data_IF_333927631067
#
_entry.id   IF_333927631067
#
_cell.length_a   1.000
_cell.length_b   1.000
_cell.length_c   1.000
_cell.angle_alpha   90.00
_cell.angle_beta   90.00
_cell.angle_gamma   90.00
#
_symmetry.space_group_name_H-M   'P 1'
#
loop_
_entity.id
_entity.type
_entity.pdbx_description
1 polymer ?
#
# COMPACT_ATOMS: atom_id res chain seq x y z
N UNK A 1 -33.43 -25.72 66.45
CA UNK A 1 -32.15 -25.85 65.46
C UNK A 1 -32.42 -25.72 64.36
N UNK A 2 -32.49 -24.74 63.30
CA UNK A 2 -31.87 -24.28 62.38
C UNK A 2 -30.83 -24.25 61.89
N UNK A 3 -30.05 -25.14 60.98
CA UNK A 3 -29.31 -25.00 60.27
C UNK A 3 -28.90 -24.02 58.93
N UNK A 4 -28.32 -22.97 59.14
CA UNK A 4 -28.29 -22.25 57.70
C UNK A 4 -27.04 -22.99 56.67
N UNK A 5 -27.21 -23.13 55.81
CA UNK A 5 -27.29 -23.61 54.50
C UNK A 5 -26.43 -23.02 53.91
N UNK A 6 -24.65 -22.59 54.05
CA UNK A 6 -24.02 -21.90 53.03
C UNK A 6 -23.75 -22.25 51.86
N UNK A 7 -24.30 -21.38 50.95
CA UNK A 7 -23.78 -21.26 49.62
C UNK A 7 -22.44 -20.96 49.06
N UNK A 8 -21.60 -21.53 48.22
CA UNK A 8 -20.32 -21.36 48.01
C UNK A 8 -20.65 -20.09 46.97
N UNK A 9 -19.75 -19.04 47.37
CA UNK A 9 -19.39 -17.22 46.48
C UNK A 9 -19.19 -18.34 45.05
N UNK A 10 -19.82 -18.60 43.62
CA UNK A 10 -19.13 -18.31 42.17
C UNK A 10 -18.15 -17.16 42.40
N UNK A 11 -16.81 -17.89 41.85
CA UNK A 11 -15.73 -16.72 41.83
C UNK A 11 -15.83 -16.73 40.00
N UNK A 12 -16.31 -15.72 39.85
CA UNK A 12 -16.88 -15.03 38.71
C UNK A 12 -14.88 -14.83 38.13
N UNK A 13 -14.48 -15.74 36.94
CA UNK A 13 -12.97 -15.75 36.82
C UNK A 13 -12.43 -14.43 36.01
N UNK A 14 -12.00 -13.51 36.14
CA UNK A 14 -11.46 -12.57 35.28
C UNK A 14 -11.18 -13.15 34.31
N UNK A 15 -11.74 -12.19 33.30
CA UNK A 15 -11.31 -12.23 32.27
C UNK A 15 -10.25 -11.32 31.63
N UNK A 16 -9.08 -12.15 32.06
CA UNK A 16 -7.74 -11.12 31.01
C UNK A 16 -8.10 -10.88 29.69
N UNK A 17 -8.19 -9.21 29.51
CA UNK A 17 -8.26 -8.94 28.03
C UNK A 17 -7.80 -9.88 27.28
N UNK A 18 -8.41 -10.55 26.43
CA UNK A 18 -7.67 -10.67 24.98
C UNK A 18 -7.23 -10.28 24.34
N UNK A 19 -5.99 -9.97 24.22
CA UNK A 19 -4.75 -9.16 23.91
C UNK A 19 -4.76 -8.92 22.07
N UNK A 20 -5.84 -8.15 21.62
CA UNK A 20 -5.95 -8.23 20.43
C UNK A 20 -4.54 -8.26 19.45
N UNK A 21 -4.13 -8.92 18.55
CA UNK A 21 -2.70 -8.56 18.00
C UNK A 21 -2.89 -8.19 16.94
N UNK A 22 -2.61 -6.73 16.90
CA UNK A 22 -3.09 -5.62 16.01
C UNK A 22 -2.41 -6.00 14.31
N UNK A 23 -1.03 -7.22 14.63
CA UNK A 23 -0.39 -7.46 13.17
C UNK A 23 0.50 -6.21 13.11
N UNK A 24 0.26 -5.22 13.47
CA UNK A 24 1.53 -4.40 13.10
C UNK A 24 1.76 -3.19 14.00
N UNK A 25 2.99 -2.45 14.18
CA UNK A 25 3.39 -1.61 15.24
C UNK A 25 3.00 -0.06 14.61
N UNK A 26 3.04 0.58 15.16
CA UNK A 26 2.73 1.76 14.83
C UNK A 26 3.81 2.45 15.20
N UNK A 27 4.95 3.00 13.80
CA UNK A 27 6.43 3.56 13.64
C UNK A 27 6.12 5.23 13.34
N UNK A 28 7.32 5.81 13.34
CA UNK A 28 6.84 8.03 12.99
C UNK A 28 8.72 7.50 12.49
N UNK A 29 8.83 8.16 11.38
CA UNK A 29 10.03 8.69 11.00
C UNK A 29 9.90 9.99 10.53
N UNK A 30 11.35 10.69 9.81
CA UNK A 30 11.24 11.97 9.22
C UNK A 30 11.12 11.95 8.16
N UNK A 31 10.71 13.28 7.43
CA UNK A 31 10.91 13.75 6.12
C UNK A 31 10.89 15.10 6.47
N UNK A 32 12.77 15.46 6.37
CA UNK A 32 12.92 16.68 6.60
C UNK A 32 12.62 17.30 7.93
N UNK A 33 11.17 17.96 8.43
CA UNK A 33 10.75 18.46 9.16
C UNK A 33 9.37 17.91 10.16
N UNK A 34 9.23 17.20 8.63
CA UNK A 34 7.90 16.57 9.02
C UNK A 34 8.17 14.96 9.43
N UNK A 35 7.09 14.92 10.68
CA UNK A 35 6.77 12.87 11.27
C UNK A 35 5.41 12.39 10.38
N UNK A 36 6.41 11.68 9.79
CA UNK A 36 5.07 10.57 9.34
C UNK A 36 4.98 9.61 9.98
N UNK A 37 3.81 9.00 10.03
CA UNK A 37 3.28 8.08 10.95
C UNK A 37 3.55 6.93 9.81
N UNK A 38 4.01 5.38 10.27
CA UNK A 38 3.59 4.36 9.45
C UNK A 38 3.50 3.36 9.89
N UNK A 39 2.08 2.17 9.74
CA UNK A 39 2.40 0.87 9.90
C UNK A 39 3.38 -0.21 9.59
N UNK A 40 3.78 -0.92 10.80
CA UNK A 40 5.31 -2.14 10.42
C UNK A 40 4.55 -3.08 10.48
N UNK A 41 4.17 -4.21 9.15
CA UNK A 41 3.80 -5.45 9.72
C UNK A 41 5.42 -6.61 9.45
N UNK A 42 5.92 -7.14 10.43
CA UNK A 42 6.89 -8.01 10.61
C UNK A 42 6.44 -9.62 10.27
N UNK A 43 6.69 -10.58 9.06
CA UNK A 43 6.70 -11.49 9.33
C UNK A 43 7.41 -11.86 10.51
N UNK A 44 6.78 -13.79 10.52
CA UNK A 44 7.39 -15.05 11.59
C UNK A 44 8.40 -15.08 11.44
N UNK A 45 9.31 -15.15 12.41
CA UNK A 45 10.67 -15.80 12.62
C UNK A 45 11.12 -14.25 12.41
N UNK A 46 12.62 -14.31 12.31
CA UNK A 46 13.79 -13.60 12.43
C UNK A 46 14.28 -12.82 11.24
N UNK A 47 13.92 -13.22 10.11
CA UNK A 47 14.59 -12.09 9.00
C UNK A 47 16.07 -12.60 8.85
N UNK A 48 16.59 -11.78 7.53
CA UNK A 48 16.25 -10.62 7.03
C UNK A 48 14.76 -11.18 5.62
N UNK A 49 14.08 -10.06 5.73
CA UNK A 49 12.57 -10.36 5.28
C UNK A 49 12.75 -9.44 4.01
N UNK A 50 12.52 -10.11 2.71
CA UNK A 50 12.03 -8.86 2.11
C UNK A 50 10.82 -7.88 2.25
N UNK A 51 11.22 -6.42 1.91
CA UNK A 51 9.78 -5.29 1.70
C UNK A 51 9.27 -5.15 1.00
N UNK A 52 8.25 -5.18 1.30
CA UNK A 52 7.59 -3.91 0.46
C UNK A 52 6.75 -2.81 1.00
N UNK A 53 6.66 -1.69 0.70
CA UNK A 53 6.46 -0.47 0.95
C UNK A 53 4.95 -0.71 -0.16
N UNK A 54 4.08 -0.40 0.81
CA UNK A 54 2.21 -0.22 0.57
C UNK A 54 1.91 0.89 0.54
N UNK A 55 1.38 1.70 -0.43
CA UNK A 55 0.97 3.18 -0.71
C UNK A 55 -0.56 3.35 -0.90
N UNK A 56 -1.53 3.66 0.17
CA UNK A 56 -2.91 3.76 0.07
C UNK A 56 -2.98 5.03 -1.23
N UNK A 57 -4.41 4.84 -1.16
CA UNK A 57 -5.35 5.73 -2.04
C UNK A 57 -5.56 7.22 -1.78
N UNK A 58 -6.81 7.55 -2.25
CA UNK A 58 -6.75 8.98 -1.66
C UNK A 58 -8.06 8.51 -0.19
N UNK A 59 -8.12 9.15 0.39
CA UNK A 59 -9.03 9.20 1.93
C UNK A 59 -9.52 10.53 1.58
N UNK A 60 -10.00 11.16 0.48
CA UNK A 60 -10.59 12.82 0.90
C UNK A 60 -11.33 12.81 1.96
N UNK A 61 -11.76 13.71 3.06
CA UNK A 61 -12.80 13.95 3.56
C UNK A 61 -12.59 12.86 5.01
N UNK A 62 -11.69 12.02 5.04
CA UNK A 62 -11.55 11.38 6.13
C UNK A 62 -9.89 11.07 6.06
N UNK A 63 -8.66 12.00 5.69
CA UNK A 63 -7.68 11.64 5.80
C UNK A 63 -6.49 11.82 7.38
N UNK A 64 -7.66 12.09 8.24
CA UNK A 64 -6.78 12.08 9.52
C UNK A 64 -7.37 10.71 10.52
N UNK A 65 -7.88 9.90 9.53
CA UNK A 65 -8.27 8.61 10.14
C UNK A 65 -7.11 8.14 9.66
N UNK A 66 -6.79 6.98 11.07
CA UNK A 66 -5.87 6.17 10.81
C UNK A 66 -6.54 4.89 10.36
N UNK A 67 -5.75 4.67 9.48
CA UNK A 67 -6.24 3.01 8.64
C UNK A 67 -4.83 2.56 8.25
N UNK A 68 -4.56 1.19 8.76
CA UNK A 68 -3.55 0.31 8.72
C UNK A 68 -3.57 -0.20 7.68
N UNK A 69 -4.44 -0.56 6.60
CA UNK A 69 -4.85 -1.29 5.59
C UNK A 69 -4.24 -2.99 5.86
N UNK A 70 -4.64 -3.21 7.32
CA UNK A 70 -4.25 -4.79 7.27
C UNK A 70 -4.64 -5.76 6.71
N UNK A 71 -5.38 -5.83 5.94
CA UNK A 71 -6.33 -6.69 4.77
C UNK A 71 -4.42 -7.23 3.50
N UNK A 72 -3.84 -5.70 3.28
CA UNK A 72 -2.77 -5.68 2.49
C UNK A 72 -1.65 -5.91 3.54
N UNK A 73 -1.18 -5.89 4.30
CA UNK A 73 -0.21 -6.12 5.64
C UNK A 73 -0.08 -7.16 5.94
N UNK A 74 -1.50 -7.72 6.21
CA UNK A 74 -1.53 -9.18 7.22
C UNK A 74 -0.73 -10.18 5.88
N UNK A 75 -2.22 -9.89 4.57
CA UNK A 75 -1.28 -10.68 3.59
C UNK A 75 -0.10 -10.80 3.13
N UNK A 76 0.20 -10.07 3.01
CA UNK A 76 1.92 -10.10 2.81
C UNK A 76 2.97 -10.45 3.33
N UNK A 77 2.62 -9.89 4.99
CA UNK A 77 3.60 -10.47 6.36
C UNK A 77 3.21 -12.23 6.37
N UNK A 78 1.67 -12.66 6.23
CA UNK A 78 1.96 -14.16 5.94
C UNK A 78 2.51 -15.02 5.11
N UNK A 79 2.85 -13.99 4.06
CA UNK A 79 4.02 -14.90 2.71
C UNK A 79 5.05 -14.31 2.85
N UNK A 80 5.73 -13.54 3.93
CA UNK A 80 7.31 -13.88 4.76
C UNK A 80 7.90 -12.03 3.58
N UNK A 81 6.78 -11.33 3.73
CA UNK A 81 7.23 -9.98 3.16
C UNK A 81 7.23 -8.99 4.52
N UNK A 82 8.03 -8.36 4.90
CA UNK A 82 7.74 -7.12 6.16
C UNK A 82 7.22 -6.10 4.98
N UNK A 83 6.06 -4.94 5.87
CA UNK A 83 5.50 -4.43 5.06
C UNK A 83 5.41 -3.01 5.92
N UNK A 84 5.98 -2.00 5.01
CA UNK A 84 5.53 -0.71 5.59
C UNK A 84 4.76 0.35 4.68
N UNK A 85 3.69 0.67 5.45
CA UNK A 85 2.27 1.02 5.04
C UNK A 85 2.52 2.85 5.46
N UNK A 86 3.16 3.80 4.74
CA UNK A 86 2.99 5.52 5.32
C UNK A 86 2.17 5.69 4.90
N UNK A 87 1.59 6.41 6.15
CA UNK A 87 0.72 7.34 6.17
C UNK A 87 1.06 8.52 5.75
N UNK A 88 1.00 8.82 4.40
CA UNK A 88 1.77 10.00 3.79
C UNK A 88 1.40 11.75 4.46
N UNK A 89 2.19 12.82 3.71
CA UNK A 89 1.63 13.67 5.07
C UNK A 89 0.43 14.23 4.59
N UNK A 90 -0.51 15.03 5.66
CA UNK A 90 -1.69 15.44 5.84
C UNK A 90 -2.66 13.58 6.18
N UNK A 91 -2.20 12.39 6.29
CA UNK A 91 -2.68 11.34 6.24
C UNK A 91 -2.31 10.83 8.11
N UNK A 92 -3.59 10.19 8.92
CA UNK A 92 -3.82 9.95 10.43
C UNK A 92 -2.76 10.93 10.99
N UNK A 93 -2.07 10.58 11.83
CA UNK A 93 -1.23 11.49 12.56
C UNK A 93 0.16 12.25 11.91
N UNK A 94 0.39 11.97 10.65
CA UNK A 94 1.73 12.59 9.70
C UNK A 94 1.67 13.85 10.01
N UNK A 95 2.41 14.94 10.36
CA UNK A 95 2.84 15.91 9.63
C UNK A 95 2.09 16.79 8.40
N UNK A 96 1.96 17.52 8.20
CA UNK A 96 1.56 18.38 6.65
C UNK A 96 0.35 18.67 6.72
N UNK A 97 -0.18 19.44 5.60
CA UNK A 97 -1.72 20.04 5.27
C UNK A 97 -2.37 17.94 4.73
N UNK A 98 -3.40 17.74 5.14
CA UNK A 98 -4.48 17.36 4.43
C UNK A 98 -4.52 17.47 2.74
N UNK A 99 -4.58 16.30 2.02
CA UNK A 99 -5.30 16.33 0.65
C UNK A 99 -6.26 17.51 0.70
N UNK A 100 -7.03 17.35 1.04
CA UNK A 100 -8.69 18.57 1.27
C UNK A 100 -7.94 19.95 1.05
N UNK A 101 -6.97 19.99 1.96
CA UNK A 101 -6.45 21.32 2.48
C UNK A 101 -5.30 21.67 0.96
N UNK A 102 -4.42 20.97 0.58
CA UNK A 102 -3.33 21.49 0.10
C UNK A 102 -3.86 21.43 -1.32
N UNK A 103 -5.10 20.41 -2.33
CA UNK A 103 -5.21 20.49 -3.59
C UNK A 103 -7.13 20.18 -3.43
N UNK A 104 -7.74 20.49 -2.53
CA UNK A 104 -8.81 20.18 -3.42
C UNK A 104 -9.30 20.31 -4.09
N UNK A 105 -10.26 19.74 -5.31
CA UNK A 105 -10.58 20.08 -6.91
C UNK A 105 -10.05 20.32 -8.09
N UNK A 106 -8.50 20.34 -7.49
CA UNK A 106 -7.41 20.58 -8.34
C UNK A 106 -6.75 19.29 -9.40
N UNK A 107 -6.13 19.49 -10.00
CA UNK A 107 -5.95 18.60 -11.08
C UNK A 107 -4.88 18.73 -12.54
N UNK A 108 -4.57 19.80 -12.08
CA UNK A 108 -3.40 20.46 -12.84
C UNK A 108 -1.47 20.76 -11.79
N UNK A 109 -1.09 21.04 -12.22
CA UNK A 109 0.22 21.76 -11.71
C UNK A 109 0.37 21.30 -10.39
N UNK A 110 -0.01 22.05 -8.83
CA UNK A 110 -0.43 21.73 -7.86
C UNK A 110 -0.60 20.69 -7.55
N UNK A 111 -1.70 19.38 -8.38
CA UNK A 111 -1.84 17.98 -8.14
C UNK A 111 -0.32 17.52 -8.39
N UNK A 112 0.27 17.65 -9.54
CA UNK A 112 1.38 16.83 -9.72
C UNK A 112 2.19 17.40 -8.25
N UNK A 113 2.46 18.17 -8.31
CA UNK A 113 3.68 19.01 -7.40
C UNK A 113 3.31 17.96 -5.72
N UNK A 114 2.02 18.26 -5.18
CA UNK A 114 1.79 17.06 -3.86
C UNK A 114 1.73 16.03 -4.08
N UNK A 115 1.43 15.16 -5.28
CA UNK A 115 1.96 14.07 -5.64
C UNK A 115 3.66 13.47 -5.59
N UNK A 116 4.27 14.16 -6.66
CA UNK A 116 5.40 14.34 -6.01
C UNK A 116 6.14 14.51 -4.51
N UNK A 117 5.77 15.35 -3.84
CA UNK A 117 6.03 15.74 -2.43
C UNK A 117 5.23 14.18 -0.99
N UNK A 118 4.23 13.75 -2.04
CA UNK A 118 3.58 12.30 -1.12
C UNK A 118 5.04 11.46 -1.42
N UNK A 119 5.91 11.31 -2.59
CA UNK A 119 6.58 10.42 -3.29
C UNK A 119 7.84 10.66 -2.41
N UNK A 120 8.26 11.65 -1.76
CA UNK A 120 9.58 12.32 -0.78
C UNK A 120 9.01 11.40 0.66
N UNK A 121 7.90 11.48 0.92
CA UNK A 121 7.63 10.68 2.20
C UNK A 121 7.73 9.27 2.21
N UNK A 122 7.56 8.68 1.09
CA UNK A 122 7.76 7.13 0.87
C UNK A 122 9.04 6.86 1.11
N UNK A 123 9.76 7.76 0.09
CA UNK A 123 11.40 7.62 -0.30
C UNK A 123 12.13 7.89 1.52
N UNK A 124 11.79 8.68 2.34
CA UNK A 124 12.30 8.83 3.71
C UNK A 124 12.04 7.60 4.29
N UNK A 125 11.04 6.90 3.97
CA UNK A 125 10.99 5.49 4.62
C UNK A 125 11.50 4.33 4.49
N UNK A 126 12.40 4.71 3.20
CA UNK A 126 13.36 3.33 3.17
C UNK A 126 14.53 3.79 3.76
N UNK A 127 14.67 5.00 4.30
CA UNK A 127 15.93 5.71 5.23
C UNK A 127 15.63 4.61 6.99
N UNK A 128 14.25 4.64 7.07
CA UNK A 128 14.30 4.35 8.38
C UNK A 128 14.09 2.81 8.23
N UNK A 129 13.67 2.33 7.24
CA UNK A 129 13.79 0.73 7.20
C UNK A 129 15.12 -0.26 7.23
N UNK A 130 16.32 0.98 6.95
CA UNK A 130 17.48 0.72 6.79
C UNK A 130 17.91 0.43 7.89
N UNK A 131 17.24 0.67 9.29
CA UNK A 131 17.50 1.08 10.66
C UNK A 131 16.39 -0.36 11.43
N UNK A 132 15.98 -0.76 10.45
CA UNK A 132 14.92 -2.12 11.24
C UNK A 132 15.78 -3.73 10.94
N UNK A 133 16.18 -4.38 11.59
CA UNK A 133 17.47 -5.06 11.30
C UNK A 133 17.14 -6.16 11.04
N UNK A 134 15.31 -6.44 10.86
CA UNK A 134 14.68 -7.72 10.28
C UNK A 134 14.27 -7.52 8.51
N UNK A 135 15.07 -6.53 8.58
CA UNK A 135 14.50 -5.77 6.61
C UNK A 135 16.03 -6.80 5.67
N UNK A 136 15.31 -6.78 4.56
CA UNK A 136 16.55 -6.94 3.61
C UNK A 136 15.91 -6.27 2.55
N UNK A 137 16.75 -5.06 2.66
CA UNK A 137 16.57 -3.84 0.69
C UNK A 137 17.04 -3.72 -0.27
N UNK A 138 17.70 -4.98 -0.39
CA UNK A 138 18.17 -5.69 -1.64
C UNK A 138 17.22 -6.17 -2.23
N UNK A 139 15.97 -6.73 -1.63
CA UNK A 139 14.77 -7.32 -2.19
C UNK A 139 13.45 -6.73 -1.55
N UNK A 140 13.32 -5.28 -2.23
CA UNK A 140 12.74 -4.45 -1.86
C UNK A 140 11.67 -3.73 -3.02
N UNK A 141 10.26 -3.84 -2.68
CA UNK A 141 9.27 -3.58 -3.72
C UNK A 141 8.27 -2.24 -3.17
N UNK A 142 7.84 -1.81 -4.19
CA UNK A 142 6.74 -0.61 -3.67
C UNK A 142 5.73 -0.91 -4.77
N UNK A 143 4.27 -0.71 -3.85
CA UNK A 143 3.34 -1.15 -4.42
C UNK A 143 2.24 -0.17 -3.83
N UNK A 144 1.27 -0.15 -4.69
CA UNK A 144 -0.06 1.02 -4.28
C UNK A 144 -1.17 1.09 -5.22
N UNK A 145 -2.24 1.61 -4.45
CA UNK A 145 -3.52 1.48 -5.18
C UNK A 145 -3.98 3.24 -4.97
N UNK A 146 -4.63 3.01 -6.56
CA UNK A 146 -5.38 4.55 -6.72
C UNK A 146 -3.83 5.93 -6.67
N UNK A 147 -4.46 6.62 -6.10
CA UNK A 147 -3.68 7.54 -5.52
C UNK A 147 -2.27 6.63 -5.03
N UNK A 148 -2.06 5.93 -4.25
CA UNK A 148 -0.80 5.59 -4.19
C UNK A 148 -0.09 4.69 -5.09
N UNK A 149 -1.00 4.27 -6.21
CA UNK A 149 -0.21 3.92 -7.61
C UNK A 149 0.57 4.74 -8.17
N UNK A 150 0.21 5.85 -8.12
CA UNK A 150 0.94 7.33 -9.00
C UNK A 150 1.87 7.76 -8.05
N UNK A 151 1.94 7.60 -6.75
CA UNK A 151 2.45 7.92 -5.90
C UNK A 151 4.08 6.95 -5.70
N UNK A 152 3.88 5.65 -5.86
CA UNK A 152 4.53 4.43 -6.17
C UNK A 152 5.32 4.61 -7.40
N UNK A 153 4.62 5.03 -8.39
CA UNK A 153 5.40 5.21 -9.90
C UNK A 153 6.40 6.51 -9.39
N UNK A 154 6.31 7.66 -9.52
CA UNK A 154 6.92 8.79 -9.22
C UNK A 154 8.15 8.57 -8.09
N UNK A 155 7.87 7.68 -6.97
CA UNK A 155 9.18 7.34 -6.17
C UNK A 155 9.72 6.30 -6.60
N UNK A 156 9.35 4.94 -7.49
CA UNK A 156 10.18 4.68 -8.36
C UNK A 156 11.07 4.84 -9.59
N UNK A 157 10.19 6.30 -9.90
CA UNK A 157 11.41 6.50 -11.46
C UNK A 157 12.43 7.51 -10.57
N UNK A 158 12.49 7.60 -9.35
CA UNK A 158 13.44 8.59 -9.09
C UNK A 158 14.41 7.53 -7.63
N UNK A 159 14.26 6.43 -7.41
CA UNK A 159 14.48 5.27 -6.82
C UNK A 159 15.28 3.59 -7.71
N UNK A 160 16.61 3.72 -7.68
CA UNK A 160 16.83 2.51 -7.71
C UNK A 160 16.77 0.70 -6.90
N UNK A 161 16.40 0.66 -5.81
CA UNK A 161 16.32 0.57 -4.63
C UNK A 161 14.93 -0.86 -5.04
N UNK A 162 14.25 -0.13 -5.43
CA UNK A 162 13.12 -1.08 -6.00
C UNK A 162 13.75 -1.87 -7.07
N UNK A 163 13.37 -3.25 -6.31
CA UNK A 163 13.29 -4.14 -8.09
C UNK A 163 11.30 -5.00 -8.13
N UNK A 164 10.91 -4.70 -7.48
CA UNK A 164 9.18 -4.60 -7.93
C UNK A 164 8.59 -3.33 -7.86
N UNK A 165 8.20 -2.87 -9.19
CA UNK A 165 7.03 -1.85 -8.72
C UNK A 165 5.20 -2.54 -9.09
N UNK A 166 4.33 -2.44 -8.40
CA UNK A 166 2.98 -2.80 -8.33
C UNK A 166 2.02 -1.64 -8.44
N UNK A 167 1.38 -1.67 -9.50
CA UNK A 167 0.00 -0.12 -9.71
C UNK A 167 -1.25 -0.95 -9.62
N UNK A 168 -1.87 -0.31 -9.02
CA UNK A 168 -3.18 -1.00 -8.98
C UNK A 168 -4.37 0.07 -9.32
N UNK A 169 -4.65 0.72 -10.29
CA UNK A 169 -5.35 1.32 -10.59
C UNK A 169 -5.19 2.95 -10.41
N UNK A 170 -3.85 2.99 -10.67
CA UNK A 170 -2.78 4.31 -10.15
C UNK A 170 -3.51 5.50 -11.68
N UNK A 171 -3.77 6.13 -10.91
CA UNK A 171 -4.73 7.62 -12.20
C UNK A 171 -6.24 7.17 -12.59
N UNK A 172 -6.44 5.98 -12.39
CA UNK A 172 -7.69 5.64 -13.35
C UNK A 172 -8.94 6.42 -12.95
N UNK A 173 -9.13 7.08 -11.57
CA UNK A 173 -10.25 7.90 -11.43
C UNK A 173 -9.77 9.87 -12.24
N UNK A 174 -8.52 10.00 -11.55
CA UNK A 174 -8.51 11.09 -12.47
C UNK A 174 -7.68 11.14 -13.45
N UNK A 175 -7.67 10.21 -14.45
CA UNK A 175 -7.19 10.79 -15.92
C UNK A 175 -7.46 11.32 -16.95
N UNK A 176 -9.09 11.31 -17.06
CA UNK A 176 -10.22 11.97 -17.85
C UNK A 176 -9.80 13.29 -17.94
N UNK A 177 -9.72 13.55 -16.75
CA UNK A 177 -9.87 14.86 -16.09
C UNK A 177 -8.59 15.40 -16.03
N UNK A 178 -6.93 15.00 -16.08
CA UNK A 178 -6.22 15.12 -15.47
C UNK A 178 -4.91 15.76 -16.78
N UNK A 179 -5.07 16.54 -17.79
CA UNK A 179 -3.90 16.61 -18.96
C UNK A 179 -2.38 16.68 -18.19
N UNK A 180 -2.37 17.22 -16.92
CA UNK A 180 -0.59 17.57 -15.92
C UNK A 180 -0.79 15.89 -16.04
N UNK A 181 -1.53 15.21 -15.37
CA UNK A 181 -1.37 13.99 -14.98
C UNK A 181 -0.79 12.55 -15.89
N UNK A 182 -2.00 13.01 -17.34
CA UNK A 182 -1.30 12.08 -18.53
C UNK A 182 -0.23 12.43 -19.20
N UNK A 183 0.28 13.92 -18.66
CA UNK A 183 1.82 14.40 -19.07
C UNK A 183 2.98 13.84 -18.22
N UNK A 184 2.77 14.17 -16.98
CA UNK A 184 3.75 13.50 -15.81
C UNK A 184 4.10 12.08 -15.48
N UNK A 185 2.72 11.13 -15.28
CA UNK A 185 2.76 9.85 -15.39
C UNK A 185 3.45 9.30 -16.34
N UNK A 186 2.94 8.77 -17.10
CA UNK A 186 4.29 8.33 -18.82
C UNK A 186 5.89 8.73 -18.67
N UNK A 187 6.04 10.03 -18.27
CA UNK A 187 7.35 10.99 -17.77
C UNK A 187 7.97 10.05 -16.99
N UNK A 188 7.21 9.69 -15.94
CA UNK A 188 8.09 9.17 -14.48
C UNK A 188 7.77 7.69 -14.93
N UNK A 189 7.08 6.95 -15.11
CA UNK A 189 7.14 5.69 -15.67
C UNK A 189 8.41 4.83 -16.41
N UNK A 190 8.78 5.96 -17.32
CA UNK A 190 9.76 5.69 -18.40
C UNK A 190 10.80 5.91 -17.65
N UNK A 191 11.16 6.53 -16.65
CA UNK A 191 12.43 6.41 -15.74
C UNK A 191 12.39 5.02 -14.74
N UNK A 192 11.07 4.20 -14.72
CA UNK A 192 11.13 3.62 -13.74
C UNK A 192 11.79 1.81 -14.05
N UNK A 193 12.77 1.33 -13.42
CA UNK A 193 13.97 0.45 -13.80
C UNK A 193 13.52 -1.14 -13.25
N UNK A 194 12.64 -0.86 -12.35
CA UNK A 194 12.29 -2.21 -11.32
C UNK A 194 11.12 -3.13 -12.67
N UNK A 195 11.52 -4.44 -12.37
CA UNK A 195 9.91 -4.77 -13.27
C UNK A 195 8.73 -4.60 -12.97
N UNK A 196 7.80 -4.50 -13.26
CA UNK A 196 6.59 -3.67 -13.13
C UNK A 196 5.25 -4.64 -12.91
N UNK A 197 4.16 -4.78 -12.35
CA UNK A 197 3.09 -5.39 -12.55
C UNK A 197 1.97 -4.54 -12.34
N UNK A 198 1.06 -3.83 -13.95
CA UNK A 198 0.22 -2.87 -13.77
C UNK A 198 -1.21 -3.87 -13.93
N UNK A 199 -2.59 -3.30 -12.80
CA UNK A 199 -3.47 -3.98 -12.90
C UNK A 199 -4.36 -2.71 -12.73
N UNK A 200 -6.00 -3.35 -13.51
CA UNK A 200 -6.94 -2.38 -13.07
C UNK A 200 -7.54 -3.54 -13.63
N UNK A 201 -9.28 -2.93 -12.91
CA UNK A 201 -10.31 -4.24 -13.81
C UNK A 201 -11.71 -3.11 -14.77
N UNK A 202 -12.23 -3.69 -15.84
CA UNK A 202 -12.57 -3.38 -17.00
C UNK A 202 -13.92 -2.41 -16.59
N UNK A 203 -14.28 -2.25 -15.49
CA UNK A 203 -15.71 -1.31 -15.01
C UNK A 203 -14.94 -0.01 -14.06
N UNK A 204 -13.49 0.01 -14.33
CA UNK A 204 -13.23 1.21 -13.33
C UNK A 204 -13.38 2.47 -14.09
N UNK A 205 -13.19 3.72 -13.82
CA UNK A 205 -13.38 4.88 -14.56
C UNK A 205 -12.97 4.95 -15.84
N UNK A 206 -11.12 4.59 -15.82
CA UNK A 206 -10.72 3.88 -17.41
C UNK A 206 -9.56 3.36 -16.88
N UNK A 207 -9.09 2.32 -17.96
CA UNK A 207 -7.81 1.21 -17.56
C UNK A 207 -6.71 2.36 -18.69
N UNK A 208 -7.01 3.34 -19.12
CA UNK A 208 -5.89 4.07 -19.84
C UNK A 208 -4.92 4.60 -19.07
N UNK A 209 -4.33 4.93 -18.14
CA UNK A 209 -4.01 5.23 -16.93
C UNK A 209 -2.80 4.22 -16.96
N UNK A 210 -3.79 3.05 -16.54
CA UNK A 210 -2.63 1.88 -16.14
C UNK A 210 -1.83 1.13 -17.40
N UNK A 211 -2.77 1.32 -18.84
CA UNK A 211 -2.66 0.54 -19.43
C UNK A 211 -1.00 1.43 -20.34
N UNK A 212 -1.49 2.98 -20.03
CA UNK A 212 -0.47 3.98 -20.46
C UNK A 212 1.15 3.94 -19.80
N UNK A 213 0.87 3.43 -18.82
CA UNK A 213 1.92 3.49 -18.08
C UNK A 213 2.46 1.85 -17.80
N UNK A 214 2.55 0.82 -18.31
CA UNK A 214 2.61 -0.12 -18.98
C UNK A 214 3.22 -0.51 -19.77
N UNK A 215 2.91 -0.01 -21.32
CA UNK A 215 2.98 0.13 -22.03
C UNK A 215 4.29 1.24 -22.12
N UNK A 216 4.51 2.19 -21.60
CA UNK A 216 5.52 3.03 -21.36
C UNK A 216 7.08 2.55 -20.59
N UNK A 217 6.57 1.33 -19.49
CA UNK A 217 7.72 0.80 -18.89
C UNK A 217 8.51 -0.17 -19.64
N UNK A 218 7.04 -0.97 -20.49
CA UNK A 218 7.36 -2.25 -21.75
C UNK A 218 8.75 -1.60 -22.61
N UNK A 219 8.47 -0.28 -23.12
CA UNK A 219 9.05 0.59 -24.19
C UNK A 219 10.22 0.95 -23.88
N UNK A 220 10.45 1.00 -22.50
CA UNK A 220 12.09 1.09 -21.91
C UNK A 220 12.50 0.08 -21.57
N UNK A 221 12.42 -0.93 -22.49
CA UNK A 221 12.87 -2.40 -21.97
C UNK A 221 13.00 -2.62 -20.97
N UNK A 222 12.01 -2.29 -20.23
CA UNK A 222 11.89 -2.91 -18.66
C UNK A 222 10.63 -4.26 -18.52
N UNK A 223 11.01 -5.66 -17.72
CA UNK A 223 10.00 -6.54 -17.81
C UNK A 223 9.13 -5.59 -17.59
N UNK A 224 7.52 -6.09 -17.75
CA UNK A 224 6.44 -5.54 -17.37
C UNK A 224 4.78 -6.47 -17.92
N UNK A 225 4.16 -6.35 -17.22
CA UNK A 225 3.07 -7.65 -17.19
C UNK A 225 1.72 -6.35 -16.78
N UNK A 226 0.92 -6.34 -17.72
CA UNK A 226 -0.38 -5.36 -17.34
C UNK A 226 -1.78 -6.52 -17.37
N UNK A 227 -2.39 -6.23 -16.28
CA UNK A 227 -3.61 -7.45 -15.63
C UNK A 227 -4.53 -6.29 -16.00
N UNK A 228 -5.74 -7.09 -17.18
CA UNK A 228 -7.14 -5.61 -16.74
C UNK A 228 -7.67 -6.93 -16.01
N UNK A 229 -8.47 -7.27 -14.91
CA UNK A 229 -9.75 -8.05 -14.58
C UNK A 229 -10.78 -7.91 -15.18
N UNK A 230 -11.68 -9.14 -15.46
CA UNK A 230 -13.06 -8.86 -15.86
C UNK A 230 -14.16 -7.65 -14.85
N UNK A 231 -14.91 -7.59 -14.97
CA UNK A 231 -16.10 -6.47 -14.24
C UNK A 231 -15.87 -6.85 -12.39
N UNK A 232 -15.61 -5.79 -11.92
CA UNK A 232 -15.89 -6.34 -10.37
C UNK A 232 -17.34 -5.66 -9.58
N UNK A 233 -17.67 -6.15 -9.27
CA UNK A 233 -18.61 -5.50 -8.66
C UNK A 233 -18.69 -5.76 -6.63
N UNK A 234 -18.44 -4.90 -6.00
CA UNK A 234 -18.13 -4.78 -4.38
C UNK A 234 -19.79 -5.32 -3.70
N UNK A 235 -19.56 -6.13 -3.00
CA UNK A 235 -20.82 -6.32 -1.89
C UNK A 235 -21.53 -4.86 -1.27
N UNK A 236 -20.62 -4.60 -1.14
CA UNK A 236 -21.27 -3.22 -0.16
C UNK A 236 -20.56 -1.97 -0.99
N UNK A 237 -20.90 -0.87 -1.29
CA UNK A 237 -20.31 0.54 -1.70
C UNK A 237 -20.76 1.25 -1.09
N UNK A 238 -20.80 2.30 -0.11
CA UNK A 238 -21.22 3.47 0.06
C UNK A 238 -20.20 4.76 -0.38
N UNK A 239 -19.94 4.63 -1.41
CA UNK A 239 -19.07 5.77 -2.00
C UNK A 239 -19.52 5.09 -3.71
N UNK A 240 -19.54 6.58 -4.45
CA UNK A 240 -20.24 6.87 -6.02
C UNK A 240 -18.37 6.42 -6.70
N UNK A 241 -17.87 5.70 -6.10
CA UNK A 241 -16.57 5.48 -6.32
C UNK A 241 -16.64 3.93 -8.06
N UNK A 242 -16.53 4.45 -8.79
CA UNK A 242 -16.89 2.94 -10.38
C UNK A 242 -15.98 2.01 -9.46
N UNK A 243 -17.23 0.97 -9.43
CA UNK A 243 -17.08 -0.53 -9.02
C UNK A 243 -16.03 -1.17 -9.50
N UNK A 244 -15.14 -1.41 -10.49
CA UNK A 244 -13.93 -1.88 -10.79
C UNK A 244 -12.91 -1.00 -9.85
N UNK A 245 -12.82 0.10 -9.72
CA UNK A 245 -12.07 0.22 -8.84
C UNK A 245 -11.90 -0.09 -7.10
N UNK A 246 -12.91 -0.73 -6.97
CA UNK A 246 -12.75 -1.23 -5.83
C UNK A 246 -12.31 -2.37 -5.46
N UNK A 247 -11.69 -3.16 -6.61
CA UNK A 247 -11.43 -4.58 -6.84
C UNK A 247 -10.05 -5.05 -6.38
N UNK A 248 -9.36 -3.43 -5.90
CA UNK A 248 -8.09 -3.85 -4.45
C UNK A 248 -8.51 -3.55 -3.50
N UNK A 249 -9.53 -2.80 -2.73
CA UNK A 249 -9.77 -3.24 -1.77
C UNK A 249 -9.78 -4.61 -1.14
N UNK A 250 -10.26 -4.69 0.47
CA UNK A 250 -10.60 -5.94 1.14
C UNK A 250 -11.63 -6.65 0.33
N UNK A 251 -12.60 -6.58 0.12
CA UNK A 251 -13.27 -7.72 -0.84
C UNK A 251 -13.31 -7.75 -2.26
N UNK A 252 -11.97 -7.35 -3.00
CA UNK A 252 -11.40 -8.32 -4.29
C UNK A 252 -10.02 -8.83 -3.50
N UNK A 253 -9.77 -8.55 -2.45
CA UNK A 253 -8.38 -9.09 -2.72
C UNK A 253 -8.00 -10.84 -3.40
N UNK A 254 -9.19 -11.70 -3.17
CA UNK A 254 -9.00 -13.03 -3.20
C UNK A 254 -8.93 -12.90 -4.89
N UNK A 255 -9.03 -12.41 -5.83
CA UNK A 255 -9.00 -11.88 -7.07
C UNK A 255 -7.48 -11.85 -7.68
N UNK A 256 -7.06 -11.00 -7.17
CA UNK A 256 -5.62 -10.36 -7.18
C UNK A 256 -4.44 -10.40 -6.75
N UNK A 257 -4.56 -10.89 -5.23
CA UNK A 257 -3.43 -11.24 -4.53
C UNK A 257 -2.41 -12.23 -4.84
N UNK A 258 -3.23 -13.73 -5.67
CA UNK A 258 -2.04 -14.12 -6.03
C UNK A 258 -1.10 -14.18 -7.19
N UNK A 259 -1.98 -12.70 -8.30
CA UNK A 259 -0.52 -12.22 -9.26
C UNK A 259 0.26 -11.52 -8.87
N UNK A 260 -0.30 -10.90 -7.58
CA UNK A 260 0.78 -9.93 -6.58
C UNK A 260 1.94 -10.67 -5.84
N UNK A 261 1.83 -11.75 -5.37
CA UNK A 261 2.56 -12.94 -4.75
C UNK A 261 3.19 -13.67 -5.63
N UNK A 262 2.79 -14.05 -7.06
CA UNK A 262 3.58 -14.86 -7.97
C UNK A 262 4.55 -13.59 -8.23
N UNK A 263 4.13 -12.18 -8.47
CA UNK A 263 5.28 -11.48 -9.18
C UNK A 263 6.36 -11.03 -8.43
N UNK A 264 5.78 -10.81 -6.84
CA UNK A 264 6.88 -10.76 -6.28
C UNK A 264 7.76 -11.71 -5.53
N UNK A 265 7.32 -13.55 -5.92
CA UNK A 265 8.26 -14.32 -5.71
C UNK A 265 9.09 -14.28 -6.74
N UNK A 266 8.81 -14.04 -7.99
CA UNK A 266 9.99 -14.07 -9.03
C UNK A 266 11.05 -13.01 -9.20
N UNK A 267 10.93 -11.87 -7.85
CA UNK A 267 11.83 -10.79 -8.44
C UNK A 267 12.15 -10.88 -6.98
N UNK A 268 11.84 -10.69 -6.27
CA UNK A 268 11.82 -10.67 -4.82
C UNK A 268 12.01 -11.39 -3.49
N UNK A 269 11.59 -12.61 -4.14
CA UNK A 269 11.23 -14.34 -3.61
C UNK A 269 11.96 -14.13 -2.16
N UNK A 270 10.59 -14.76 -1.33
CA UNK A 270 11.10 -15.30 -0.33
C UNK A 270 11.85 -16.45 0.17
N UNK A 271 13.04 -16.14 0.88
CA UNK A 271 14.04 -17.60 0.86
C UNK A 271 12.95 -18.60 2.03
N UNK A 272 12.31 -19.30 1.83
CA UNK A 272 11.64 -20.49 2.41
C UNK A 272 12.69 -20.94 2.65
N UNK A 273 13.05 -20.95 3.77
CA UNK A 273 14.15 -21.36 4.78
C UNK A 273 13.35 -22.91 5.09
N UNK A 274 13.62 -23.87 4.41
CA UNK A 274 13.34 -25.30 4.52
C UNK A 274 13.80 -25.71 5.78
N UNK A 275 12.84 -25.48 7.00
CA UNK A 275 13.50 -26.50 8.15
C UNK A 275 13.84 -27.40 7.78
N UNK A 276 15.05 -27.94 8.27
CA UNK A 276 15.59 -29.64 8.08
C UNK A 276 14.73 -30.45 9.22
N UNK A 277 14.12 -31.23 8.29
CA UNK A 277 12.78 -32.22 9.26
C UNK A 277 13.60 -32.91 10.48
#
# INVERSE_FOLDING_TARGET
>A
MLAVLSSPANSWGEHLPVKVYKGYETVFYKNGNLNIEAYLYKPEGNGPFPVVIYNHGSRQGSERTEVPFAYVGNMLAKNGYAVLVPERRGYGKSDGQTWSQAVSGESGAKFISRLKAEATDVAAGIDYLRTVPFTDLRRMAIMGWSLGGIVSIFTASQHDDFKVLIDQAGGALSWKHSPDLQSALPQAARQVKAPSLCMDAENDATTDAVTTVGRTIRNAGVVEKTIIYPAFTPSSDPSNTPPGHLIFSAQGMSIWQNDVLSFLGQHIGVDFIRNPR
#
